data_IF_027204440316
#
_entry.id   IF_027204440316
#
_cell.length_a   1.000
_cell.length_b   1.000
_cell.length_c   1.000
_cell.angle_alpha   90.00
_cell.angle_beta   90.00
_cell.angle_gamma   90.00
#
_symmetry.space_group_name_H-M   'P 1'
#
loop_
_entity.id
_entity.type
_entity.pdbx_description
1 polymer ?
#
# COMPACT_ATOMS: atom_id res chain seq x y z
N UNK A 1 4.52 9.72 16.37
CA UNK A 1 4.48 11.32 16.39
C UNK A 1 5.81 11.94 16.52
N UNK A 2 5.72 11.33 18.15
CA UNK A 2 6.95 11.96 19.10
C UNK A 2 8.39 11.56 18.75
N UNK A 3 8.65 10.93 17.18
CA UNK A 3 10.26 10.44 16.78
C UNK A 3 9.75 11.51 15.18
N UNK A 4 8.76 12.26 15.21
CA UNK A 4 8.83 12.87 13.91
C UNK A 4 8.20 11.80 12.39
N UNK A 5 7.72 10.62 12.68
CA UNK A 5 7.33 9.89 11.36
C UNK A 5 5.98 10.21 11.24
N UNK A 6 6.04 10.65 9.36
CA UNK A 6 4.35 11.43 9.58
C UNK A 6 3.18 10.10 8.93
N UNK A 7 3.82 9.48 8.82
CA UNK A 7 3.23 7.41 8.62
C UNK A 7 3.21 6.54 9.10
N UNK A 8 2.54 5.85 9.51
CA UNK A 8 2.35 4.49 9.92
C UNK A 8 1.76 3.99 9.02
N UNK A 9 2.50 3.33 8.39
CA UNK A 9 2.21 1.75 7.60
C UNK A 9 1.75 0.37 8.27
N UNK A 10 0.62 -0.21 7.54
CA UNK A 10 -0.06 -1.32 7.97
C UNK A 10 -0.65 -2.01 6.85
N UNK A 11 -0.81 -3.28 6.92
CA UNK A 11 -1.81 -4.41 6.22
C UNK A 11 -3.04 -4.61 6.79
N UNK A 12 -3.51 -5.63 6.06
CA UNK A 12 -4.72 -6.07 6.84
C UNK A 12 -4.38 -7.35 8.19
N UNK A 13 -3.36 -7.90 7.83
CA UNK A 13 -2.82 -8.96 8.41
C UNK A 13 -3.22 -10.31 7.52
N UNK A 14 -2.21 -11.57 8.07
CA UNK A 14 -2.64 -12.72 7.72
C UNK A 14 -4.07 -13.52 7.99
N UNK A 15 -4.54 -14.07 7.30
CA UNK A 15 -6.53 -14.61 7.07
C UNK A 15 -6.15 -15.60 8.11
N UNK A 16 -7.34 -15.03 9.28
CA UNK A 16 -7.23 -16.27 10.29
C UNK A 16 -8.25 -17.46 9.73
N UNK A 17 -8.01 -18.65 9.49
CA UNK A 17 -8.40 -19.63 9.03
C UNK A 17 -10.08 -20.19 9.67
N UNK A 18 -10.44 -18.96 10.76
CA UNK A 18 -12.15 -19.74 11.20
C UNK A 18 -13.00 -18.13 10.78
N UNK A 19 -12.22 -17.43 10.27
CA UNK A 19 -12.99 -15.99 9.65
C UNK A 19 -13.80 -15.99 8.51
N UNK A 20 -14.87 -15.43 7.93
CA UNK A 20 -15.64 -15.38 6.65
C UNK A 20 -14.89 -13.79 6.42
N UNK A 21 -15.06 -13.54 4.94
CA UNK A 21 -14.59 -12.66 4.50
C UNK A 21 -15.03 -11.52 5.14
N UNK A 22 -16.10 -11.34 5.21
CA UNK A 22 -17.48 -10.04 5.81
C UNK A 22 -16.88 -10.04 7.34
N UNK A 23 -16.68 -11.04 8.20
CA UNK A 23 -16.26 -10.43 9.38
C UNK A 23 -14.79 -9.95 9.47
N UNK A 24 -13.89 -9.97 8.71
CA UNK A 24 -12.75 -9.60 8.65
C UNK A 24 -12.79 -8.42 8.32
N UNK A 25 -13.52 -8.13 7.13
CA UNK A 25 -13.75 -6.32 7.00
C UNK A 25 -14.39 -5.94 8.36
N UNK A 26 -15.13 -6.36 8.87
CA UNK A 26 -15.98 -5.79 10.33
C UNK A 26 -14.89 -5.36 10.91
N UNK A 27 -13.81 -6.24 10.94
CA UNK A 27 -12.90 -6.50 12.07
C UNK A 27 -12.12 -5.26 11.61
N UNK A 28 -11.53 -5.38 10.58
CA UNK A 28 -10.85 -4.00 9.55
C UNK A 28 -10.86 -3.09 9.79
N UNK A 29 -12.34 -2.77 9.69
CA UNK A 29 -13.28 -1.39 9.66
C UNK A 29 -13.22 -0.50 11.31
N UNK A 30 -13.62 -1.76 11.71
CA UNK A 30 -13.26 -1.13 13.51
C UNK A 30 -12.08 -0.54 14.13
N UNK A 31 -10.94 -1.74 13.91
CA UNK A 31 -9.55 -1.50 14.70
C UNK A 31 -8.63 -0.09 13.12
N UNK A 32 -9.47 0.30 12.24
CA UNK A 32 -9.13 1.38 11.26
C UNK A 32 -10.11 2.45 11.61
N UNK A 33 -11.34 2.50 11.79
CA UNK A 33 -11.77 3.45 12.61
C UNK A 33 -11.05 4.31 13.83
N UNK A 34 -10.92 3.26 14.80
CA UNK A 34 -10.12 3.62 16.08
C UNK A 34 -8.75 4.23 15.61
N UNK A 35 -7.70 3.57 15.20
CA UNK A 35 -6.31 3.53 14.19
C UNK A 35 -6.14 5.39 13.79
N UNK A 36 -7.57 5.64 13.08
CA UNK A 36 -7.63 6.48 12.53
C UNK A 36 -8.09 7.90 13.45
N UNK A 37 -9.10 7.80 13.98
CA UNK A 37 -9.55 9.00 14.86
C UNK A 37 -8.34 9.09 15.65
N UNK A 38 -7.26 8.56 16.56
CA UNK A 38 -5.96 8.60 16.71
C UNK A 38 -5.37 9.09 15.97
N UNK A 39 -5.21 8.89 15.05
CA UNK A 39 -3.87 9.27 13.58
C UNK A 39 -4.16 11.22 14.05
N UNK A 40 -5.32 11.26 13.43
CA UNK A 40 -5.90 12.47 12.78
C UNK A 40 -4.93 13.45 14.50
N UNK A 41 -5.80 13.18 15.31
CA UNK A 41 -5.24 13.83 16.25
C UNK A 41 -3.79 14.03 16.94
N UNK A 42 -3.23 13.07 15.86
CA UNK A 42 -1.48 13.47 15.89
C UNK A 42 -1.01 14.01 14.69
N UNK A 43 -2.06 14.41 13.82
CA UNK A 43 -1.31 15.04 12.25
C UNK A 43 -0.50 13.38 11.48
N UNK A 44 -0.51 12.45 11.96
CA UNK A 44 -0.16 11.13 11.30
C UNK A 44 -1.25 10.42 10.36
N UNK A 45 -0.95 10.00 9.34
CA UNK A 45 -1.30 9.34 8.11
C UNK A 45 -0.81 7.60 8.12
N UNK A 46 -2.25 7.13 8.40
CA UNK A 46 -2.11 5.87 7.82
C UNK A 46 -1.99 5.24 6.86
N UNK A 47 -1.13 4.56 6.29
CA UNK A 47 -0.32 3.59 4.81
C UNK A 47 -0.55 2.37 5.02
N UNK A 48 -2.47 1.82 4.07
CA UNK A 48 -2.82 0.91 3.68
C UNK A 48 -1.58 -0.09 2.58
N UNK A 49 -1.10 -0.68 3.17
CA UNK A 49 0.08 -1.46 1.82
C UNK A 49 -0.72 -2.36 1.15
N UNK A 50 -0.54 -2.75 -0.75
CA UNK A 50 -0.91 -4.26 -0.75
C UNK A 50 -0.31 -4.81 -0.41
N UNK A 51 -0.37 -6.28 0.27
CA UNK A 51 0.78 -6.97 0.79
C UNK A 51 -0.33 -8.39 1.19
N UNK A 52 -1.06 -8.69 1.57
CA UNK A 52 -2.16 -9.82 2.12
C UNK A 52 -3.16 -10.28 0.82
N UNK A 53 -3.63 -11.33 1.35
CA UNK A 53 -5.16 -11.77 0.22
C UNK A 53 -5.36 -10.75 -0.24
N UNK A 54 -5.84 -9.60 0.77
CA UNK A 54 -7.44 -8.75 -0.15
C UNK A 54 -6.92 -7.79 -0.75
N UNK A 55 -5.94 -6.78 0.08
CA UNK A 55 -5.41 -5.77 -0.55
C UNK A 55 -4.03 -6.16 -1.74
N UNK A 56 -3.86 -7.50 -1.90
CA UNK A 56 -3.19 -7.55 -2.92
C UNK A 56 -3.61 -7.58 -4.31
N UNK A 57 -5.19 -7.16 -4.56
CA UNK A 57 -5.91 -7.10 -5.54
C UNK A 57 -5.99 -5.26 -5.86
N UNK A 58 -5.77 -4.79 -6.70
CA UNK A 58 -6.09 -3.35 -6.76
C UNK A 58 -7.40 -3.06 -6.49
N UNK A 59 -8.79 -3.59 -6.38
CA UNK A 59 -9.95 -3.31 -5.85
C UNK A 59 -10.03 -3.63 -4.51
N UNK A 60 -9.46 -4.56 -3.92
CA UNK A 60 -9.52 -5.23 -2.64
C UNK A 60 -8.56 -4.15 -1.91
N UNK A 61 -7.90 -3.78 -2.28
CA UNK A 61 -6.89 -2.19 -1.51
C UNK A 61 -7.98 -0.98 -1.28
N UNK A 62 -8.68 -0.68 -2.73
CA UNK A 62 -9.76 0.25 -2.74
C UNK A 62 -11.09 -0.20 -1.74
N UNK A 63 -11.48 -1.56 -1.63
CA UNK A 63 -12.00 -1.82 -1.01
C UNK A 63 -12.38 -1.64 1.04
N UNK A 64 -10.71 -2.22 0.93
CA UNK A 64 -10.23 -1.89 2.45
C UNK A 64 -10.15 0.01 2.64
N UNK A 65 -9.83 0.34 1.90
CA UNK A 65 -9.83 1.80 2.05
C UNK A 65 -10.85 2.75 1.70
N UNK A 66 -11.73 2.05 1.24
CA UNK A 66 -13.25 2.64 1.41
C UNK A 66 -13.97 2.24 3.19
N UNK A 67 -13.74 1.68 3.24
CA UNK A 67 -14.06 0.79 5.34
C UNK A 67 -13.88 2.00 5.71
N UNK A 68 -13.09 2.86 6.04
CA UNK A 68 -13.35 4.32 7.19
C UNK A 68 -13.17 5.70 6.06
N UNK A 69 -13.87 6.58 5.82
CA UNK A 69 -14.07 7.97 5.62
C UNK A 69 -13.04 8.76 6.44
N UNK A 70 -12.23 8.52 6.38
CA UNK A 70 -10.83 9.90 7.03
C UNK A 70 -9.95 10.39 6.26
N UNK A 71 -9.36 11.24 6.43
CA UNK A 71 -8.11 12.05 5.80
C UNK A 71 -6.92 11.41 6.46
N UNK A 72 -7.12 11.17 7.73
CA UNK A 72 -5.76 10.69 8.00
C UNK A 72 -5.24 8.84 7.19
N UNK A 73 -6.08 8.07 6.48
CA UNK A 73 -5.73 7.26 5.52
C UNK A 73 -5.78 7.53 3.98
N UNK A 74 -4.67 6.77 3.75
CA UNK A 74 -4.14 6.50 2.29
C UNK A 74 -3.61 5.00 2.04
N UNK A 75 -2.51 4.92 1.29
CA UNK A 75 -1.99 4.23 0.80
C UNK A 75 -0.55 4.29 0.43
N UNK A 76 0.40 3.21 1.03
CA UNK A 76 1.46 2.98 1.06
C UNK A 76 1.99 1.92 0.01
N UNK A 77 1.96 2.43 -1.18
CA UNK A 77 1.91 1.72 -2.23
C UNK A 77 3.24 0.61 -2.15
N UNK A 78 3.45 -0.42 -2.37
CA UNK A 78 4.76 -1.13 -2.77
C UNK A 78 4.79 -1.77 -3.88
N UNK A 79 5.78 -1.41 -4.98
CA UNK A 79 6.14 -1.76 -6.52
C UNK A 79 6.27 -2.89 -6.19
N UNK A 80 7.01 -3.68 -5.47
CA UNK A 80 7.33 -5.23 -5.49
C UNK A 80 5.92 -6.10 -5.44
N UNK A 81 5.29 -6.00 -4.17
CA UNK A 81 4.27 -6.48 -4.29
C UNK A 81 3.41 -6.31 -5.27
N UNK A 82 2.84 -5.11 -5.69
CA UNK A 82 1.88 -4.90 -6.37
C UNK A 82 2.18 -5.73 -7.99
N UNK A 83 3.37 -6.05 -8.23
CA UNK A 83 3.67 -6.76 -8.98
C UNK A 83 3.78 -8.21 -8.82
N UNK A 84 4.19 -8.83 -7.77
CA UNK A 84 4.26 -9.99 -7.57
C UNK A 84 2.85 -10.93 -7.26
N UNK A 85 1.99 -9.86 -6.62
CA UNK A 85 0.50 -10.53 -7.07
C UNK A 85 0.08 -9.99 -7.86
N UNK A 86 0.73 -10.24 -9.48
CA UNK A 86 0.14 -10.21 -11.24
C UNK A 86 -0.47 -9.18 -11.57
N UNK A 87 -0.35 -7.84 -10.67
CA UNK A 87 -0.92 -7.13 -11.21
C UNK A 87 0.50 -5.64 -12.42
N UNK A 88 -0.22 -4.90 -13.07
CA UNK A 88 0.79 -4.05 -13.39
C UNK A 88 1.53 -3.22 -12.41
N UNK A 89 2.34 -2.68 -11.76
CA UNK A 89 2.54 -1.42 -10.71
C UNK A 89 2.52 -0.36 -11.29
N UNK A 90 2.56 0.11 -12.48
CA UNK A 90 2.26 1.42 -13.30
C UNK A 90 0.92 1.88 -12.81
N UNK A 91 0.16 1.10 -14.11
CA UNK A 91 -1.30 0.80 -13.77
C UNK A 91 -2.15 1.34 -12.46
N UNK A 92 -1.71 0.31 -11.29
CA UNK A 92 -1.79 0.33 -10.51
C UNK A 92 -1.88 1.87 -9.34
N UNK A 93 -0.75 1.79 -9.51
CA UNK A 93 0.06 3.24 -8.84
C UNK A 93 -0.60 4.19 -9.63
N UNK A 94 -0.77 4.32 -10.17
CA UNK A 94 -1.48 5.51 -11.02
C UNK A 94 -3.11 5.93 -10.84
N UNK A 95 -3.42 4.57 -10.55
CA UNK A 95 -5.09 4.38 -9.78
C UNK A 95 -5.40 4.79 -8.79
N UNK A 96 -4.25 4.87 -7.56
CA UNK A 96 -4.39 5.05 -6.67
C UNK A 96 -3.54 6.25 -6.12
N UNK A 97 -2.71 6.90 -7.04
CA UNK A 97 -2.06 8.27 -6.75
C UNK A 97 -2.50 9.28 -5.97
N UNK A 98 -3.63 9.51 -5.91
CA UNK A 98 -4.42 11.01 -5.29
C UNK A 98 -4.27 10.44 -4.20
N UNK A 99 -4.19 9.16 -3.28
CA UNK A 99 -4.23 8.96 -2.36
C UNK A 99 -3.27 8.29 -1.61
N UNK A 100 -2.19 8.29 -2.33
CA UNK A 100 -0.58 8.01 -2.04
C UNK A 100 -0.34 8.51 -1.06
N UNK A 101 0.19 7.94 -0.02
CA UNK A 101 0.78 8.62 1.35
C UNK A 101 2.06 8.47 1.50
N UNK A 102 2.79 7.69 1.40
CA UNK A 102 4.01 6.30 1.40
C UNK A 102 4.14 5.85 0.41
N UNK A 103 5.59 5.07 0.04
CA UNK A 103 5.69 4.65 -1.04
C UNK A 103 6.72 3.39 -0.58
N UNK A 104 6.72 2.49 -0.84
CA UNK A 104 7.74 0.97 -0.86
C UNK A 104 8.60 0.76 -2.49
N UNK A 105 9.67 1.42 -2.00
CA UNK A 105 10.35 1.03 -3.47
C UNK A 105 11.46 -0.44 -3.13
N UNK A 106 10.47 -1.35 -3.87
CA UNK A 106 11.22 -2.01 -4.33
C UNK A 106 11.53 -2.87 -5.52
N UNK A 107 12.18 -3.68 -6.11
CA UNK A 107 12.31 -3.71 -7.11
C UNK A 107 12.64 -5.55 -7.23
N UNK A 108 12.03 -6.45 -8.42
CA UNK A 108 11.66 -7.67 -8.09
C UNK A 108 13.01 -7.89 -9.29
N UNK A 109 13.58 -9.07 -9.23
CA UNK A 109 14.71 -9.31 -10.27
C UNK A 109 13.94 -9.89 -11.47
N UNK A 110 14.56 -10.43 -12.12
CA UNK A 110 14.08 -11.36 -13.41
C UNK A 110 14.11 -13.11 -12.64
N UNK A 111 14.51 -13.42 -12.28
CA UNK A 111 14.94 -14.93 -11.80
C UNK A 111 13.33 -14.51 -10.66
N UNK A 112 13.05 -13.85 -9.71
CA UNK A 112 12.10 -13.63 -8.82
C UNK A 112 10.69 -13.88 -9.45
N UNK A 113 10.65 -12.86 -10.41
CA UNK A 113 9.95 -12.69 -11.29
C UNK A 113 9.09 -13.66 -12.46
N UNK A 114 9.80 -14.46 -13.10
CA UNK A 114 9.86 -16.01 -13.25
C UNK A 114 9.37 -16.70 -12.52
N UNK A 115 9.54 -16.56 -11.36
CA UNK A 115 9.72 -17.91 -10.47
C UNK A 115 7.88 -17.42 -9.33
N UNK A 116 7.26 -16.18 -9.29
CA UNK A 116 6.98 -16.15 -8.12
C UNK A 116 5.76 -15.34 -8.59
N UNK A 117 5.96 -14.62 -9.61
CA UNK A 117 5.23 -13.42 -10.39
C UNK A 117 3.49 -14.15 -10.79
N UNK A 118 2.34 -13.60 -9.72
CA UNK A 118 0.69 -13.87 -9.57
C UNK A 118 0.72 -15.46 -8.70
N UNK A 119 1.96 -15.72 -8.04
CA UNK A 119 1.73 -17.21 -7.14
C UNK A 119 2.11 -16.15 -5.57
N UNK A 120 2.82 -15.20 -5.30
CA UNK A 120 2.70 -14.86 -3.73
C UNK A 120 2.44 -13.34 -3.52
N UNK A 121 1.47 -13.28 -2.16
CA UNK A 121 1.46 -11.79 -1.83
C UNK A 121 2.85 -11.52 -0.72
N UNK A 122 3.00 -10.22 -0.41
CA UNK A 122 3.97 -10.02 1.00
C UNK A 122 5.21 -10.20 0.49
N UNK A 123 6.08 -9.91 -0.16
CA UNK A 123 7.43 -10.44 -0.57
C UNK A 123 8.13 -9.69 0.71
N UNK A 124 9.29 -10.42 1.08
CA UNK A 124 10.32 -9.76 2.24
C UNK A 124 11.37 -9.56 1.53
N UNK A 125 11.68 -10.01 0.53
CA UNK A 125 12.87 -9.40 -0.32
C UNK A 125 12.30 -8.95 -1.78
N UNK A 126 13.40 -8.27 -2.31
CA UNK A 126 13.20 -8.11 -3.85
C UNK A 126 15.05 -7.84 -3.94
N UNK A 127 15.08 -6.81 -5.27
CA UNK A 127 16.90 -6.33 -5.72
C UNK A 127 16.47 -5.16 -5.54
N UNK A 128 17.82 -4.72 -5.70
CA UNK A 128 18.32 -3.18 -5.90
C UNK A 128 17.04 -2.04 -6.86
N UNK A 129 16.63 -1.20 -6.12
CA UNK A 129 16.22 -0.18 -7.76
C UNK A 129 17.14 -0.20 -8.46
N UNK A 130 16.29 -0.67 -10.01
CA UNK A 130 17.37 -0.09 -11.55
C UNK A 130 17.96 -1.71 -11.24
N UNK A 131 18.00 -2.17 -10.99
CA UNK A 131 18.64 -3.63 -11.15
C UNK A 131 17.70 -4.68 -11.54
N UNK A 132 16.14 -4.80 -11.50
CA UNK A 132 15.16 -5.34 -11.73
C UNK A 132 14.37 -4.87 -12.83
N UNK A 133 12.74 -5.51 -12.76
CA UNK A 133 11.77 -5.36 -13.85
C UNK A 133 11.11 -4.07 -13.59
N UNK A 134 11.09 -3.53 -12.28
CA UNK A 134 10.19 -1.84 -12.25
C UNK A 134 10.32 -0.68 -13.02
N UNK A 135 9.70 -0.24 -14.39
CA UNK A 135 9.65 0.92 -14.72
C UNK A 135 9.85 1.97 -13.60
N UNK A 136 11.20 2.23 -13.19
CA UNK A 136 11.69 3.69 -12.42
C UNK A 136 11.25 4.74 -12.40
N UNK A 137 11.18 5.30 -13.76
CA UNK A 137 11.05 6.29 -14.91
C UNK A 137 9.78 6.89 -14.69
N UNK A 138 9.06 5.86 -14.92
CA UNK A 138 7.58 5.94 -14.14
C UNK A 138 7.05 6.30 -13.58
N UNK A 139 8.06 5.10 -12.49
CA UNK A 139 7.49 5.60 -10.98
C UNK A 139 7.60 7.04 -11.02
N UNK A 140 8.75 7.16 -10.81
CA UNK A 140 9.13 8.61 -10.21
C UNK A 140 8.41 9.86 -11.14
N UNK A 141 7.80 9.28 -12.23
CA UNK A 141 7.07 10.68 -12.89
C UNK A 141 5.45 10.55 -12.41
N UNK A 142 5.28 9.23 -12.20
CA UNK A 142 3.69 9.26 -11.34
C UNK A 142 3.56 10.15 -9.78
N UNK A 143 4.70 9.75 -9.29
CA UNK A 143 5.20 10.38 -7.82
C UNK A 143 4.74 11.83 -7.98
N UNK A 144 6.05 12.37 -9.00
CA UNK A 144 6.07 13.90 -9.36
C UNK A 144 4.59 14.62 -9.37
N UNK A 145 3.61 13.99 -10.08
CA UNK A 145 2.17 14.13 -9.91
C UNK A 145 1.39 14.12 -8.82
N UNK A 146 1.98 13.26 -7.41
CA UNK A 146 1.53 13.15 -6.48
C UNK A 146 1.01 14.46 -5.49
N UNK A 147 -0.13 14.58 -5.25
CA UNK A 147 -0.23 15.96 -3.79
C UNK A 147 0.98 16.03 -3.11
N UNK A 148 1.35 14.38 -2.56
CA UNK A 148 2.65 15.17 -1.46
C UNK A 148 3.41 15.01 -1.95
N UNK A 149 4.36 15.06 -3.16
CA UNK A 149 5.27 15.28 -3.58
C UNK A 149 5.91 16.94 -3.76
N UNK A 150 4.57 17.57 -4.12
CA UNK A 150 4.90 19.11 -3.79
C UNK A 150 4.83 19.54 -2.33
N UNK A 151 5.43 18.90 -1.42
CA UNK A 151 6.14 19.61 -0.02
C UNK A 151 4.70 20.03 0.47
N UNK A 152 3.71 19.57 0.55
CA UNK A 152 2.56 20.66 0.97
C UNK A 152 2.16 18.94 1.99
N UNK A 153 2.92 18.92 3.08
CA UNK A 153 1.88 18.43 3.95
C UNK A 153 1.13 18.93 5.37
N UNK A 154 0.30 19.12 4.30
CA UNK A 154 -1.42 19.28 4.82
C UNK A 154 -1.95 18.39 5.40
N UNK A 155 -1.88 18.18 6.49
CA UNK A 155 -3.54 17.65 7.24
C UNK A 155 -4.55 17.72 6.50
#
# INVERSE_FOLDING_TARGET
>A
AECGAPVVNTDEGPKPTWTSEEEDHVLMKYVLTEAARLAETRNILIGLEPHQQYSGHPDGLDKIYALVDSPAIGINFDTGNSYLCGHDPIEWLQRVKDRLVHLHAKDISVQQSEDERGKVTGTPVGCACGGGIIDWKKVVQICKGAPRDKGEFRP
#
